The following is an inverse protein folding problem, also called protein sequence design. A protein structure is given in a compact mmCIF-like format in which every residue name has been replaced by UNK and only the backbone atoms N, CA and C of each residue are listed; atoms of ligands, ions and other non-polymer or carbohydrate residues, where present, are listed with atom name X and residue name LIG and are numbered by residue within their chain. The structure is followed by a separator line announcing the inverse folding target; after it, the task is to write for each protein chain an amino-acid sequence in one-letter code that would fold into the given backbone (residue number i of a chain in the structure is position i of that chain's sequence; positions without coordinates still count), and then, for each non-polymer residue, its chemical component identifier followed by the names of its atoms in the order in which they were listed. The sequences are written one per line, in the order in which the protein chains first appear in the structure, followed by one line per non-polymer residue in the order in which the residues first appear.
data_IF_912383384523
#
_entry.id   IF_912383384523
#
_cell.length_a   1.000
_cell.length_b   1.000
_cell.length_c   1.000
_cell.angle_alpha   90.00
_cell.angle_beta   90.00
_cell.angle_gamma   90.00
#
_symmetry.space_group_name_H-M   'P 1'
#
loop_
_entity.id
_entity.type
_entity.pdbx_description
1 polymer ?
#
# COMPACT_ATOMS: atom_id res chain seq x y z
N UNK A 1 -2.60 -26.82 -7.04
CA UNK A 1 -3.36 -25.30 -6.31
C UNK A 1 -2.93 -26.03 -4.96
N UNK A 2 -2.29 -24.53 -4.35
CA UNK A 2 -2.04 -24.98 -2.52
C UNK A 2 -3.66 -25.63 -1.85
N UNK A 3 -3.64 -26.14 -1.18
CA UNK A 3 -4.76 -27.08 -0.66
C UNK A 3 -5.22 -25.59 0.32
N UNK A 4 -6.76 -25.55 0.04
CA UNK A 4 -7.20 -24.25 1.31
C UNK A 4 -6.99 -25.12 2.55
N UNK A 5 -7.34 -24.27 4.09
CA UNK A 5 -7.00 -24.70 5.38
C UNK A 5 -8.51 -25.04 5.62
N UNK A 6 -8.61 -26.47 6.08
CA UNK A 6 -10.01 -27.03 6.16
C UNK A 6 -11.04 -25.76 6.97
N UNK A 7 -12.21 -25.73 6.87
CA UNK A 7 -12.98 -24.77 7.43
C UNK A 7 -13.42 -25.08 9.02
N UNK A 8 -12.57 -25.86 9.48
CA UNK A 8 -12.58 -25.66 11.82
C UNK A 8 -11.17 -24.93 11.41
N UNK A 9 -9.95 -24.58 10.69
CA UNK A 9 -9.01 -24.06 10.79
C UNK A 9 -9.30 -22.61 10.59
N UNK A 10 -10.28 -22.59 9.97
CA UNK A 10 -10.88 -21.02 9.43
C UNK A 10 -11.90 -20.35 10.58
N UNK A 11 -12.54 -21.71 11.21
CA UNK A 11 -13.81 -20.62 12.55
C UNK A 11 -12.65 -21.05 13.68
N UNK A 12 -12.03 -21.42 13.71
CA UNK A 12 -10.81 -21.33 15.19
C UNK A 12 -10.15 -19.96 14.84
N UNK A 13 -9.57 -19.63 13.35
CA UNK A 13 -8.74 -18.28 13.48
C UNK A 13 -9.78 -17.52 13.61
N UNK A 14 -11.10 -17.83 13.23
CA UNK A 14 -11.99 -16.60 13.36
C UNK A 14 -12.34 -16.38 14.65
N UNK A 15 -12.53 -17.16 15.33
CA UNK A 15 -13.13 -17.00 17.25
C UNK A 15 -11.26 -16.15 17.94
N UNK A 16 -10.39 -16.77 17.48
CA UNK A 16 -9.18 -16.50 18.23
C UNK A 16 -9.03 -14.83 17.92
N UNK A 17 -9.04 -14.21 16.55
CA UNK A 17 -8.98 -13.04 16.36
C UNK A 17 -10.54 -12.20 16.65
N UNK A 18 -11.61 -12.39 17.01
CA UNK A 18 -12.90 -12.27 17.83
C UNK A 18 -12.55 -11.74 19.32
N UNK A 19 -12.12 -12.98 19.57
CA UNK A 19 -11.29 -13.27 21.26
C UNK A 19 -10.43 -11.75 21.39
N UNK A 20 -9.55 -11.08 19.93
CA UNK A 20 -8.85 -9.97 20.24
C UNK A 20 -7.03 -10.57 20.51
N UNK A 21 -6.82 -11.76 19.87
CA UNK A 21 -5.71 -12.22 19.93
C UNK A 21 -5.02 -11.96 18.72
N UNK A 22 -3.29 -11.51 19.24
CA UNK A 22 -2.80 -10.82 17.37
C UNK A 22 -2.53 -12.29 16.78
N UNK A 23 -2.65 -11.24 15.47
CA UNK A 23 -2.41 -12.40 14.41
C UNK A 23 -1.11 -13.13 14.00
N UNK A 24 -0.36 -12.80 14.91
CA UNK A 24 1.25 -13.29 14.97
C UNK A 24 0.67 -14.88 15.95
N UNK A 25 0.53 -14.38 17.23
CA UNK A 25 0.06 -15.28 18.27
C UNK A 25 -0.64 -16.50 17.38
N UNK A 26 -2.12 -16.19 16.89
CA UNK A 26 -2.94 -17.13 15.89
C UNK A 26 -2.02 -18.09 15.10
N UNK A 27 -1.49 -17.21 14.37
CA UNK A 27 -0.22 -17.70 13.28
C UNK A 27 0.60 -18.61 14.09
N UNK A 28 0.95 -19.05 15.08
CA UNK A 28 2.00 -19.60 15.94
C UNK A 28 1.14 -21.08 16.15
N UNK A 29 0.14 -20.48 16.87
CA UNK A 29 -1.03 -21.37 17.40
C UNK A 29 -1.41 -22.14 16.44
N UNK A 30 -1.76 -22.61 15.33
CA UNK A 30 -2.43 -22.75 14.05
C UNK A 30 -1.39 -23.43 13.21
N UNK A 31 -0.37 -23.20 13.91
CA UNK A 31 0.95 -23.50 12.73
C UNK A 31 0.86 -23.21 11.00
N UNK A 32 0.13 -21.67 11.06
CA UNK A 32 -0.45 -21.02 9.40
C UNK A 32 1.11 -19.75 9.62
N UNK A 33 0.93 -19.35 8.22
CA UNK A 33 1.89 -18.12 8.24
C UNK A 33 1.22 -17.12 8.50
N UNK A 34 1.97 -15.76 9.20
CA UNK A 34 1.11 -14.55 9.43
C UNK A 34 0.01 -14.17 7.84
N UNK A 35 1.07 -14.04 6.87
CA UNK A 35 0.11 -13.58 6.09
C UNK A 35 -1.09 -14.35 5.26
N UNK A 36 -0.94 -15.86 6.33
CA UNK A 36 -2.52 -16.48 5.91
C UNK A 36 -3.83 -15.96 6.66
N UNK A 37 -3.09 -16.03 8.15
CA UNK A 37 -4.39 -15.26 9.39
C UNK A 37 -4.82 -13.70 8.72
N UNK A 38 -3.94 -13.06 8.60
CA UNK A 38 -3.87 -11.55 8.28
C UNK A 38 -4.73 -11.57 6.95
N UNK A 39 -4.82 -12.38 5.52
CA UNK A 39 -5.79 -12.86 4.63
C UNK A 39 -7.41 -13.35 5.13
N UNK A 40 -7.62 -13.79 6.02
CA UNK A 40 -8.50 -14.33 6.32
C UNK A 40 -9.15 -13.03 7.75
N UNK A 41 -8.15 -12.25 8.26
CA UNK A 41 -8.73 -11.24 9.63
C UNK A 41 -8.92 -10.53 8.17
N UNK A 42 -8.86 -9.60 7.04
CA UNK A 42 -8.85 -9.13 6.06
C UNK A 42 -10.45 -9.50 5.59
N UNK A 43 -10.83 -10.74 5.51
CA UNK A 43 -12.16 -11.27 4.58
C UNK A 43 -13.19 -11.55 5.70
N UNK A 44 -13.04 -11.58 6.89
CA UNK A 44 -13.50 -12.07 7.85
C UNK A 44 -14.54 -10.45 8.81
N UNK A 45 -13.26 -9.39 8.61
CA UNK A 45 -13.58 -8.33 9.22
C UNK A 45 -12.75 -7.17 8.16
N UNK A 46 -13.98 -6.81 7.16
CA UNK A 46 -13.70 -5.85 6.33
C UNK A 46 -13.50 -4.28 6.34
N UNK A 47 -14.27 -4.02 7.57
CA UNK A 47 -13.91 -2.64 8.39
C UNK A 47 -12.62 -2.47 9.12
N UNK A 48 -11.71 -3.92 9.13
CA UNK A 48 -10.70 -3.28 9.94
C UNK A 48 -10.20 -2.85 9.52
N UNK A 49 -9.06 -1.89 10.19
CA UNK A 49 -8.18 -0.87 9.35
C UNK A 49 -7.18 -1.35 8.67
N UNK A 50 -6.77 -1.40 7.62
CA UNK A 50 -5.89 -1.90 6.37
C UNK A 50 -4.76 -1.17 6.68
N UNK A 51 -3.85 -1.86 7.38
CA UNK A 51 -2.42 -1.22 6.59
C UNK A 51 -1.86 -0.45 5.41
N UNK A 52 -1.44 0.58 5.12
CA UNK A 52 -1.92 1.20 3.89
C UNK A 52 -1.46 -0.07 2.46
N UNK A 53 -1.95 -0.67 2.01
CA UNK A 53 -1.50 -1.47 1.19
C UNK A 53 -0.68 -0.24 -0.05
N UNK A 54 0.00 -0.41 -0.33
CA UNK A 54 0.83 0.24 -1.73
C UNK A 54 2.30 0.56 -1.26
N UNK A 55 2.76 0.99 -2.36
CA UNK A 55 4.12 1.77 -2.22
C UNK A 55 3.44 2.87 -1.52
N UNK A 56 4.92 3.27 -0.66
CA UNK A 56 4.43 4.89 0.15
C UNK A 56 4.44 6.08 -0.93
N UNK A 57 3.08 6.75 -0.81
CA UNK A 57 3.56 7.69 -2.00
C UNK A 57 4.78 8.83 -1.32
N UNK A 58 5.42 8.88 -2.50
CA UNK A 58 7.16 10.15 -1.60
C UNK A 58 6.72 11.16 -1.90
N UNK A 59 5.90 11.65 -2.88
CA UNK A 59 5.46 12.74 -2.92
C UNK A 59 3.76 13.12 -2.64
N UNK A 60 3.22 14.11 -1.85
CA UNK A 60 1.97 14.05 -1.09
C UNK A 60 1.14 14.23 -2.47
N UNK A 61 -0.27 13.89 -2.31
CA UNK A 61 -1.37 13.97 -3.66
C UNK A 61 -1.32 15.27 -3.72
N UNK A 62 -1.65 16.20 -3.44
CA UNK A 62 -1.44 17.62 -3.38
C UNK A 62 -0.43 18.38 -4.38
N UNK A 63 1.07 18.22 -4.41
CA UNK A 63 1.97 18.23 -4.74
C UNK A 63 2.16 17.34 -6.42
N UNK A 64 0.97 16.34 -6.17
CA UNK A 64 1.15 15.39 -7.70
C UNK A 64 0.60 15.79 -8.59
N UNK A 65 -0.92 16.29 -7.88
CA UNK A 65 -1.81 17.39 -8.85
C UNK A 65 -1.66 18.24 -9.15
N UNK A 66 -0.68 19.27 -7.99
CA UNK A 66 0.10 20.73 -8.94
C UNK A 66 1.24 20.47 -9.96
N UNK A 67 1.78 19.31 -10.07
CA UNK A 67 2.97 19.53 -10.87
C UNK A 67 1.63 18.69 -11.92
N UNK A 68 1.24 18.06 -12.02
CA UNK A 68 -0.05 17.68 -13.13
C UNK A 68 -0.39 18.79 -13.74
N UNK A 69 -0.79 19.31 -12.95
CA UNK A 69 -1.36 20.76 -13.91
C UNK A 69 -0.15 21.51 -14.63
N UNK A 70 0.90 21.95 -14.15
CA UNK A 70 1.84 22.68 -14.73
C UNK A 70 2.22 21.83 -16.10
N UNK A 71 2.84 20.69 -15.95
CA UNK A 71 2.45 19.90 -17.19
C UNK A 71 1.69 19.81 -18.43
N UNK A 72 0.71 19.67 -17.71
CA UNK A 72 -0.38 19.96 -18.91
C UNK A 72 -0.71 21.73 -19.46
N UNK A 73 -0.63 22.19 -18.27
CA UNK A 73 -0.46 23.90 -18.89
C UNK A 73 1.17 24.12 -19.83
N UNK A 74 2.07 23.32 -20.08
CA UNK A 74 3.42 22.91 -20.92
C UNK A 74 4.33 24.18 -20.01
N UNK A 75 4.09 24.35 -18.54
CA UNK A 75 5.47 24.88 -18.19
C UNK A 75 6.60 24.15 -17.63
N UNK A 76 5.86 22.94 -17.06
CA UNK A 76 7.06 21.44 -17.36
C UNK A 76 6.99 20.97 -18.11
N UNK A 77 7.60 20.98 -19.28
CA UNK A 77 7.53 20.04 -20.21
C UNK A 77 8.35 19.00 -20.55
N UNK A 78 9.84 18.95 -19.65
CA UNK A 78 10.60 17.37 -19.36
C UNK A 78 10.34 17.11 -18.00
N UNK A 79 10.98 15.40 -17.78
CA UNK A 79 10.92 14.80 -16.58
C UNK A 79 12.02 15.52 -15.77
N UNK A 80 12.77 16.36 -16.55
CA UNK A 80 13.87 16.70 -15.36
C UNK A 80 13.54 18.56 -14.67
N UNK A 81 12.69 19.12 -15.78
CA UNK A 81 12.05 20.54 -14.91
C UNK A 81 10.93 19.75 -13.82
N UNK A 82 10.44 18.88 -14.23
CA UNK A 82 9.78 18.25 -13.09
C UNK A 82 10.08 17.63 -11.56
N UNK A 83 11.75 16.72 -12.05
CA UNK A 83 12.63 16.30 -10.99
C UNK A 83 13.37 17.81 -10.18
N UNK A 84 13.25 18.90 -10.87
CA UNK A 84 14.08 19.83 -10.57
C UNK A 84 13.12 20.70 -9.25
N UNK A 85 11.88 21.11 -9.87
CA UNK A 85 10.81 21.21 -9.62
C UNK A 85 10.62 20.70 -8.29
N UNK A 86 10.41 18.91 -7.91
CA UNK A 86 10.25 18.74 -6.59
C UNK A 86 11.44 18.80 -5.39
N UNK A 87 12.54 18.81 -6.46
CA UNK A 87 13.71 19.35 -5.39
C UNK A 87 13.76 20.36 -4.53
N UNK A 88 13.77 21.35 -5.68
CA UNK A 88 13.09 22.72 -4.97
C UNK A 88 11.62 23.08 -4.18
N UNK A 89 11.00 21.95 -4.25
CA UNK A 89 9.82 21.52 -3.18
C UNK A 89 10.55 20.89 -1.62
N UNK A 90 11.79 20.23 -1.49
CA UNK A 90 12.22 19.68 -0.58
C UNK A 90 12.08 18.00 -0.75
N UNK A 91 11.29 17.62 -1.94
CA UNK A 91 11.07 16.06 -2.41
C UNK A 91 12.75 15.63 -2.68
N UNK A 92 13.02 14.67 -1.49
CA UNK A 92 14.31 13.83 -1.97
C UNK A 92 14.06 12.82 -3.06
N UNK A 93 13.72 12.91 -4.01
CA UNK A 93 13.01 12.06 -4.95
C UNK A 93 14.76 11.72 -6.24
N UNK A 94 14.12 10.67 -6.92
CA UNK A 94 15.20 9.36 -8.17
C UNK A 94 13.89 10.81 -9.03
N UNK A 95 15.23 10.35 -10.09
CA UNK A 95 14.48 10.92 -11.62
C UNK A 95 13.89 9.85 -12.41
N UNK A 96 14.03 8.38 -11.94
CA UNK A 96 12.59 7.88 -12.59
C UNK A 96 11.11 8.35 -11.69
N UNK A 97 10.83 8.71 -10.57
CA UNK A 97 10.09 8.98 -9.87
C UNK A 97 9.35 10.30 -10.32
N UNK A 98 9.96 11.03 -10.81
CA UNK A 98 9.89 12.53 -12.23
C UNK A 98 9.14 11.84 -13.73
N UNK A 99 10.06 11.17 -14.20
CA UNK A 99 9.56 10.43 -15.23
C UNK A 99 8.09 9.48 -15.01
N UNK A 100 7.61 8.88 -14.26
CA UNK A 100 6.54 8.66 -13.92
C UNK A 100 5.60 9.62 -13.51
N UNK A 101 6.05 10.75 -12.83
CA UNK A 101 4.96 12.12 -13.08
C UNK A 101 4.61 12.43 -14.48
N UNK A 102 5.55 12.42 -15.31
CA UNK A 102 5.10 13.02 -16.83
C UNK A 102 4.38 12.25 -17.64
N UNK A 103 4.57 10.81 -17.31
CA UNK A 103 4.03 9.45 -18.39
C UNK A 103 2.39 8.99 -18.04
N UNK A 104 1.96 9.31 -17.10
CA UNK A 104 0.39 9.21 -16.70
C UNK A 104 -0.46 9.97 -17.26
N UNK A 105 -0.35 11.30 -18.20
CA UNK A 105 -1.25 11.79 -18.96
C UNK A 105 -1.80 11.82 -19.86
#
# INVERSE_FOLDING_TARGET
MPKSLSADIKNDIKSALLAGKGSMEVANRFGVTYATVNNYANKFFPNRQRGLRGRPMVVSAQTKRFIKLQVLQGQLKTAREVHDKLMELGYRISYKTAINMTGDA
#
